data_IF_872415848233
#
_entry.id   IF_872415848233
#
_cell.length_a   1.000
_cell.length_b   1.000
_cell.length_c   1.000
_cell.angle_alpha   90.00
_cell.angle_beta   90.00
_cell.angle_gamma   90.00
#
_symmetry.space_group_name_H-M   'P 1'
#
loop_
_entity.id
_entity.type
_entity.pdbx_description
1 polymer ?
#
# COMPACT_ATOMS: atom_id res chain seq x y z
N UNK A 1 21.68 -3.49 3.99
CA UNK A 1 20.36 -2.58 4.28
C UNK A 1 19.00 -3.52 4.64
N UNK A 2 18.78 -3.56 5.79
CA UNK A 2 17.61 -4.31 5.76
C UNK A 2 16.66 -3.55 6.25
N UNK A 3 15.56 -3.04 5.12
CA UNK A 3 14.12 -2.70 5.23
C UNK A 3 13.47 -3.12 6.83
N UNK A 4 13.32 -4.01 7.04
CA UNK A 4 12.76 -4.41 9.04
C UNK A 4 13.28 -3.60 9.18
N UNK A 5 14.47 -2.66 9.36
CA UNK A 5 15.00 -1.96 10.51
C UNK A 5 14.11 -0.66 10.42
N UNK A 6 13.82 -0.32 9.40
CA UNK A 6 13.06 1.09 9.42
C UNK A 6 11.18 0.73 9.20
N UNK A 7 11.12 -0.46 9.70
CA UNK A 7 9.81 -0.53 10.23
C UNK A 7 9.28 -0.87 11.53
N UNK A 8 8.63 0.17 12.16
CA UNK A 8 8.35 0.21 13.44
C UNK A 8 7.39 -0.75 14.01
N UNK A 9 7.17 -1.25 14.72
CA UNK A 9 5.89 -2.79 15.62
C UNK A 9 5.56 -1.52 17.24
N UNK A 10 4.65 -1.29 16.96
CA UNK A 10 3.54 -0.29 17.84
C UNK A 10 2.78 -1.71 18.81
N UNK A 11 2.76 -1.97 19.66
CA UNK A 11 1.70 -2.88 20.42
C UNK A 11 0.67 -2.52 20.83
N UNK A 12 -0.58 -2.93 21.01
CA UNK A 12 -1.75 -2.39 21.37
C UNK A 12 -2.07 -1.26 20.45
N UNK A 13 -2.00 -0.78 19.28
CA UNK A 13 -2.49 0.10 18.40
C UNK A 13 -3.26 -0.43 17.61
N UNK A 14 -4.65 0.22 16.75
CA UNK A 14 -4.87 1.27 17.38
C UNK A 14 -6.04 1.03 18.40
N UNK A 15 -5.88 0.14 18.81
CA UNK A 15 -6.62 -0.87 20.04
C UNK A 15 -5.61 -1.75 20.42
N UNK A 16 -6.10 -2.23 21.74
CA UNK A 16 -5.73 -3.46 22.59
C UNK A 16 -5.97 -4.66 21.91
N UNK A 17 -4.53 -5.72 21.84
CA UNK A 17 -4.37 -6.78 20.80
C UNK A 17 -4.05 -6.65 19.40
N UNK A 18 -4.05 -5.74 19.03
CA UNK A 18 -3.07 -5.36 17.47
C UNK A 18 -2.07 -4.72 17.40
N UNK A 19 -0.94 -5.48 16.84
CA UNK A 19 0.16 -5.02 16.23
C UNK A 19 0.18 -4.37 15.40
N UNK A 20 0.43 -3.06 15.71
CA UNK A 20 0.54 -1.99 14.08
C UNK A 20 2.03 -2.19 14.04
N UNK A 21 2.24 -1.96 12.79
CA UNK A 21 3.56 -1.69 11.73
C UNK A 21 3.12 -0.54 11.24
N UNK A 22 4.49 -0.06 11.84
CA UNK A 22 4.70 1.38 11.11
C UNK A 22 5.65 1.39 10.38
N UNK A 23 4.94 2.23 8.82
CA UNK A 23 6.17 2.07 7.67
C UNK A 23 6.33 3.54 7.46
N UNK A 24 6.29 4.54 8.44
CA UNK A 24 6.46 6.10 8.24
C UNK A 24 7.94 6.38 8.37
N UNK A 25 8.59 5.39 9.31
CA UNK A 25 10.35 5.54 9.26
C UNK A 25 10.72 4.80 7.63
N UNK A 26 10.07 3.87 7.74
CA UNK A 26 10.34 3.30 5.97
C UNK A 26 10.31 4.64 4.91
N UNK A 27 9.54 5.15 4.24
CA UNK A 27 8.75 5.74 3.50
C UNK A 27 9.67 7.23 3.65
N UNK A 28 10.14 7.61 5.05
CA UNK A 28 10.86 9.32 5.22
C UNK A 28 12.17 9.28 5.01
N UNK A 29 12.79 7.81 4.75
CA UNK A 29 14.35 7.58 4.39
C UNK A 29 14.26 7.48 3.09
N UNK A 30 15.01 8.09 2.35
CA UNK A 30 15.13 8.15 0.83
C UNK A 30 16.04 6.71 0.35
N UNK A 31 17.31 6.20 1.08
CA UNK A 31 17.31 5.10 0.43
C UNK A 31 16.74 3.52 0.88
N UNK A 32 15.82 4.00 2.08
CA UNK A 32 14.84 2.69 2.22
C UNK A 32 13.93 2.53 1.60
N UNK A 33 13.07 3.76 1.11
CA UNK A 33 12.15 4.04 0.11
C UNK A 33 12.60 3.44 -1.28
N UNK A 34 13.28 3.43 -1.59
CA UNK A 34 14.37 4.09 -2.82
C UNK A 34 14.17 2.17 -2.88
N UNK A 35 15.02 1.65 -1.90
CA UNK A 35 14.84 0.23 -2.34
C UNK A 35 13.94 -0.66 -2.35
N UNK A 36 12.75 -0.07 -1.08
CA UNK A 36 12.12 -0.66 -1.30
C UNK A 36 10.77 -0.92 -2.66
N UNK A 37 11.01 0.18 -3.20
CA UNK A 37 9.99 0.40 -4.34
C UNK A 37 10.81 -0.32 -5.66
N UNK A 38 12.54 -0.57 -5.71
CA UNK A 38 12.95 -0.92 -6.63
C UNK A 38 12.68 -2.62 -6.44
N UNK A 39 12.38 -3.08 -5.00
CA UNK A 39 12.40 -4.53 -4.60
C UNK A 39 11.19 -4.81 -5.31
N UNK A 40 10.19 -3.93 -5.11
CA UNK A 40 9.00 -4.49 -5.34
C UNK A 40 8.37 -4.74 -7.06
N UNK A 41 9.27 -3.63 -7.63
CA UNK A 41 9.30 -3.40 -9.31
C UNK A 41 9.73 -4.59 -9.78
N UNK A 42 11.06 -5.18 -9.31
CA UNK A 42 11.77 -6.22 -9.92
C UNK A 42 11.27 -7.63 -9.54
N UNK A 43 10.24 -7.78 -8.79
CA UNK A 43 9.19 -8.69 -8.71
C UNK A 43 8.51 -8.64 -9.49
N UNK A 44 7.71 -7.38 -9.69
CA UNK A 44 6.50 -7.48 -10.45
C UNK A 44 6.90 -7.38 -12.00
N UNK A 45 8.05 -7.19 -12.32
CA UNK A 45 8.42 -7.29 -13.59
C UNK A 45 8.52 -8.99 -14.13
N UNK A 46 8.28 -9.36 -13.52
CA UNK A 46 8.31 -11.13 -13.41
C UNK A 46 6.71 -11.69 -13.66
N UNK A 47 5.80 -10.98 -12.99
CA UNK A 47 4.46 -11.29 -13.36
C UNK A 47 4.01 -10.56 -14.44
N UNK A 48 2.91 -11.44 -15.11
CA UNK A 48 2.09 -10.88 -16.30
C UNK A 48 1.40 -10.31 -15.73
N UNK A 49 0.64 -9.26 -15.93
CA UNK A 49 -0.72 -8.26 -15.35
C UNK A 49 -0.44 -6.56 -16.10
N UNK A 50 -1.88 -6.26 -16.54
CA UNK A 50 -2.17 -4.90 -16.70
C UNK A 50 -2.11 -3.64 -16.32
N UNK A 51 -2.53 -4.35 -14.91
CA UNK A 51 -3.09 -2.49 -13.95
C UNK A 51 -2.64 -3.37 -12.54
N UNK A 52 -2.57 -2.33 -12.01
CA UNK A 52 -2.01 -2.25 -10.55
C UNK A 52 -3.19 -1.54 -9.53
N UNK A 53 -3.39 -2.63 -8.18
CA UNK A 53 -4.42 -1.91 -7.45
C UNK A 53 -3.18 -2.17 -6.16
N UNK A 54 -4.40 -0.60 -5.44
CA UNK A 54 -3.63 -0.45 -4.07
C UNK A 54 -4.80 -0.24 -3.02
N UNK A 55 -5.01 -0.44 -2.03
CA UNK A 55 -6.04 0.01 -0.70
C UNK A 55 -5.53 1.24 -0.09
N UNK A 56 -6.23 2.37 -0.11
CA UNK A 56 -5.90 3.57 0.79
C UNK A 56 -5.56 2.90 2.18
N UNK A 57 -4.73 4.01 3.05
CA UNK A 57 -3.83 4.79 2.00
C UNK A 57 -2.14 4.71 1.69
N UNK A 58 -1.67 3.58 2.73
CA UNK A 58 -0.17 3.27 2.60
C UNK A 58 -0.33 2.47 1.31
N UNK A 59 -0.91 1.81 0.61
CA UNK A 59 -0.22 0.90 -0.04
C UNK A 59 -0.79 2.14 -1.55
N UNK A 60 -1.45 3.04 -1.29
CA UNK A 60 -1.03 4.51 -2.87
C UNK A 60 0.23 4.72 -3.00
N UNK A 61 1.05 4.82 -1.74
CA UNK A 61 2.07 5.71 -1.56
C UNK A 61 3.13 4.35 -2.71
N UNK A 62 3.15 3.37 -1.84
CA UNK A 62 4.25 2.23 -3.17
C UNK A 62 3.23 2.00 -4.64
N UNK A 63 2.08 1.83 -4.37
CA UNK A 63 1.78 1.47 -5.64
C UNK A 63 1.51 2.65 -6.71
N UNK A 64 1.74 3.89 -6.22
CA UNK A 64 2.07 4.41 -7.57
C UNK A 64 3.09 5.17 -7.70
N UNK A 65 4.44 4.77 -7.57
CA UNK A 65 5.84 4.84 -7.67
C UNK A 65 5.94 3.56 -8.53
N UNK A 66 5.30 2.45 -8.18
CA UNK A 66 5.98 0.92 -9.23
C UNK A 66 4.73 1.31 -10.40
N UNK A 67 3.88 2.30 -10.46
CA UNK A 67 2.83 2.30 -11.66
C UNK A 67 3.67 3.40 -12.34
N UNK A 68 4.64 4.51 -11.61
CA UNK A 68 4.64 5.25 -12.87
C UNK A 68 6.15 4.40 -13.37
N UNK A 69 6.97 4.04 -12.79
CA UNK A 69 8.04 3.10 -13.16
C UNK A 69 7.74 2.00 -14.12
N UNK A 70 6.76 1.12 -14.04
CA UNK A 70 6.27 0.18 -15.11
C UNK A 70 5.48 0.65 -15.96
N UNK A 71 5.21 1.98 -15.88
CA UNK A 71 4.09 2.40 -16.84
C UNK A 71 2.45 1.87 -16.90
N UNK A 72 2.30 1.30 -16.19
CA UNK A 72 1.04 0.57 -16.04
C UNK A 72 -0.23 1.35 -15.00
N UNK A 73 -1.14 1.09 -15.13
CA UNK A 73 -2.77 1.97 -14.66
C UNK A 73 -2.63 2.04 -13.06
N UNK A 74 -3.30 2.63 -12.78
CA UNK A 74 -3.22 2.36 -11.03
C UNK A 74 -4.26 2.94 -10.86
N UNK A 75 -5.70 1.52 -9.89
CA UNK A 75 -6.87 1.89 -9.27
C UNK A 75 -7.02 1.80 -8.28
N UNK A 76 -7.43 2.24 -7.35
CA UNK A 76 -7.41 2.82 -6.34
C UNK A 76 -8.51 2.45 -5.67
N UNK A 77 -8.40 1.52 -4.47
CA UNK A 77 -9.74 0.80 -3.75
C UNK A 77 -9.40 1.41 -2.61
N UNK A 78 -10.56 1.78 -2.14
CA UNK A 78 -10.91 3.07 -1.25
C UNK A 78 -12.02 2.82 -0.54
N UNK A 79 -12.44 3.47 0.81
CA UNK A 79 -13.29 3.23 1.62
C UNK A 79 -14.76 4.27 1.05
N UNK A 80 -15.98 3.81 1.69
CA UNK A 80 -17.23 4.42 1.09
C UNK A 80 -16.97 5.92 0.96
N UNK A 81 -17.69 5.84 -0.22
CA UNK A 81 -17.95 7.41 -0.29
C UNK A 81 -16.55 8.46 -0.50
N UNK A 82 -15.73 7.87 -0.89
CA UNK A 82 -14.06 8.55 -0.94
C UNK A 82 -14.15 8.38 -2.77
N UNK A 83 -15.22 8.23 -3.40
CA UNK A 83 -14.69 7.98 -4.88
C UNK A 83 -15.71 8.66 -5.48
N UNK A 84 -15.52 9.42 -6.56
CA UNK A 84 -16.70 10.28 -6.80
C UNK A 84 -17.72 10.12 -7.90
N UNK A 85 -17.53 8.66 -8.28
CA UNK A 85 -18.24 8.39 -9.50
C UNK A 85 -18.46 7.25 -9.72
N UNK A 86 -19.27 6.42 -10.32
CA UNK A 86 -19.52 5.14 -10.59
C UNK A 86 -18.36 3.78 -10.14
N UNK A 87 -19.08 3.17 -9.29
CA UNK A 87 -17.97 2.12 -8.45
C UNK A 87 -18.56 1.36 -8.46
N UNK A 88 -17.52 0.37 -8.26
CA UNK A 88 -18.25 -1.18 -7.85
C UNK A 88 -17.68 -1.50 -6.45
N UNK A 89 -18.81 -2.14 -5.43
CA UNK A 89 -18.45 -1.97 -4.39
C UNK A 89 -18.18 -3.62 -3.77
N UNK A 90 -17.22 -4.04 -3.23
CA UNK A 90 -17.36 -4.92 -2.51
C UNK A 90 -16.88 -4.90 -0.93
N UNK A 91 -17.67 -5.74 -0.29
CA UNK A 91 -17.67 -5.48 1.24
C UNK A 91 -16.75 -6.55 1.43
N UNK A 92 -15.97 -6.11 2.35
CA UNK A 92 -14.64 -7.17 3.16
C UNK A 92 -14.09 -6.42 4.26
N UNK A 93 -13.91 -6.85 5.61
CA UNK A 93 -13.47 -6.75 6.54
C UNK A 93 -12.09 -6.39 6.52
N UNK A 94 -11.28 -5.00 7.07
CA UNK A 94 -9.91 -4.94 7.23
C UNK A 94 -10.08 -4.35 8.77
N UNK A 95 -8.50 -4.69 9.21
CA UNK A 95 -8.54 -4.43 10.64
C UNK A 95 -8.90 -2.75 11.15
N UNK A 96 -9.58 -1.69 10.23
CA UNK A 96 -9.92 -0.86 10.87
C UNK A 96 -11.49 -0.71 10.20
N UNK A 97 -11.71 -0.70 8.90
CA UNK A 97 -12.56 -0.40 8.47
C UNK A 97 -12.95 -1.42 7.25
N UNK A 98 -14.36 -1.08 6.33
CA UNK A 98 -14.42 -1.61 4.77
C UNK A 98 -14.15 -0.74 3.69
N UNK A 99 -14.10 -1.08 2.55
CA UNK A 99 -13.52 -0.73 1.43
C UNK A 99 -14.60 -0.71 0.26
N UNK A 100 -14.33 -0.24 -1.05
CA UNK A 100 -14.57 0.00 -1.70
C UNK A 100 -14.13 -0.13 -2.98
N UNK A 101 -14.58 -0.71 -4.16
CA UNK A 101 -13.80 -0.72 -5.31
C UNK A 101 -14.42 0.64 -6.38
#
# INVERSE_FOLDING_TARGET
MNLKDFIRSIPDYPKKGILFRDITTLIKNEKAFSKTIDQITERSKKMKFNKIAAIESRGFVFASAVSYILKKPFIMLRKKDKLPADVHSVDFELELSLIHI
#
